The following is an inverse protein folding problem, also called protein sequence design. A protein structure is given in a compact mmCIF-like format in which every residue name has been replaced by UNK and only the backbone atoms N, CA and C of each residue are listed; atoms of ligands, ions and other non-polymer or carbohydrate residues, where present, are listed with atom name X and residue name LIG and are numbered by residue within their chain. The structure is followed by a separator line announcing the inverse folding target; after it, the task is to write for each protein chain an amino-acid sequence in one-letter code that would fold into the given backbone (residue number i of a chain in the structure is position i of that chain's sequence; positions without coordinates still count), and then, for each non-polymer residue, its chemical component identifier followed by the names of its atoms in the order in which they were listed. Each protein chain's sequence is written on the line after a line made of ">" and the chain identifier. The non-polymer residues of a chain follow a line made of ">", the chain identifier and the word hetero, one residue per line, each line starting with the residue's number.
data_IF_679381204635
#
_entry.id   IF_679381204635
#
_cell.length_a   1.000
_cell.length_b   1.000
_cell.length_c   1.000
_cell.angle_alpha   90.00
_cell.angle_beta   90.00
_cell.angle_gamma   90.00
#
_symmetry.space_group_name_H-M   'P 1'
#
loop_
_entity.id
_entity.type
_entity.pdbx_description
1 polymer ?
#
# COMPACT_ATOMS: atom_id res chain seq x y z
N UNK A 1 -12.99 41.72 71.02
CA UNK A 1 -14.36 41.22 71.17
C UNK A 1 -14.68 41.24 69.58
N UNK A 2 -15.34 40.26 69.61
CA UNK A 2 -15.27 39.90 67.82
C UNK A 2 -16.48 40.96 67.01
N UNK A 3 -16.04 41.32 66.09
CA UNK A 3 -16.82 41.63 64.47
C UNK A 3 -16.92 40.67 64.10
N UNK A 4 -18.21 39.69 63.44
CA UNK A 4 -18.11 39.02 62.67
C UNK A 4 -18.27 39.23 61.52
N UNK A 5 -17.35 39.03 60.65
CA UNK A 5 -17.46 39.42 59.12
C UNK A 5 -18.56 38.17 58.32
N UNK A 6 -19.29 38.14 57.73
CA UNK A 6 -19.90 37.48 57.06
C UNK A 6 -19.56 36.60 55.65
N UNK A 7 -18.94 35.24 55.75
CA UNK A 7 -18.77 34.82 54.21
C UNK A 7 -19.56 35.34 52.87
N UNK A 8 -18.85 36.06 52.29
CA UNK A 8 -18.89 36.33 51.00
C UNK A 8 -20.30 35.32 50.25
N UNK A 9 -21.34 35.61 49.92
CA UNK A 9 -21.68 34.81 48.78
C UNK A 9 -21.28 34.77 47.25
N UNK A 10 -20.92 33.12 47.20
CA UNK A 10 -20.26 33.41 45.57
C UNK A 10 -20.83 34.07 44.82
N UNK A 11 -20.41 34.79 44.14
CA UNK A 11 -20.73 35.95 42.61
C UNK A 11 -21.33 34.65 41.57
N UNK A 12 -22.82 34.71 41.14
CA UNK A 12 -22.90 34.44 39.64
C UNK A 12 -22.89 33.68 39.01
N UNK A 13 -22.99 32.22 39.02
CA UNK A 13 -23.08 31.48 37.71
C UNK A 13 -23.77 32.14 36.69
N UNK A 14 -22.31 32.93 35.70
CA UNK A 14 -22.81 32.94 34.36
C UNK A 14 -23.62 31.64 33.53
N UNK A 15 -24.53 31.26 33.51
CA UNK A 15 -24.75 30.37 32.96
C UNK A 15 -24.37 31.36 31.09
N UNK A 16 -23.36 29.78 30.62
CA UNK A 16 -22.87 30.27 29.36
C UNK A 16 -23.85 30.54 28.06
N UNK A 17 -24.16 31.54 27.74
CA UNK A 17 -25.41 32.07 26.41
C UNK A 17 -25.05 30.94 25.79
N UNK A 18 -26.56 30.69 24.93
CA UNK A 18 -26.58 29.28 24.29
C UNK A 18 -25.45 29.11 23.33
N UNK A 19 -25.14 30.34 23.02
CA UNK A 19 -24.67 30.90 21.58
C UNK A 19 -23.18 30.09 21.68
N UNK A 20 -22.58 30.46 23.15
CA UNK A 20 -21.15 30.11 23.72
C UNK A 20 -20.96 28.64 23.86
N UNK A 21 -22.06 28.13 24.07
CA UNK A 21 -21.87 26.51 24.24
C UNK A 21 -22.42 26.22 22.72
N UNK A 22 -22.59 26.66 21.79
CA UNK A 22 -22.68 25.67 20.66
C UNK A 22 -21.35 26.33 19.93
N UNK A 23 -20.97 27.33 20.39
CA UNK A 23 -19.59 27.14 20.18
C UNK A 23 -18.42 26.47 20.25
N UNK A 24 -18.33 26.22 21.47
CA UNK A 24 -17.90 25.32 22.11
C UNK A 24 -18.28 24.15 21.75
N UNK A 25 -19.09 23.22 21.41
CA UNK A 25 -19.64 22.28 21.13
C UNK A 25 -18.67 22.23 19.11
N UNK A 26 -19.21 23.11 18.52
CA UNK A 26 -18.11 23.29 17.18
C UNK A 26 -17.29 23.15 17.35
N UNK A 27 -16.30 24.00 18.10
CA UNK A 27 -14.68 23.55 18.62
C UNK A 27 -14.57 21.92 19.11
N UNK A 28 -15.15 21.68 19.89
CA UNK A 28 -15.01 20.73 20.54
C UNK A 28 -15.17 19.36 19.50
N UNK A 29 -15.97 19.63 18.60
CA UNK A 29 -16.33 18.47 17.33
C UNK A 29 -15.33 18.71 16.38
N UNK A 30 -15.13 20.09 16.00
CA UNK A 30 -13.06 20.02 15.13
C UNK A 30 -12.14 19.49 15.57
N UNK A 31 -12.13 19.76 16.85
CA UNK A 31 -11.11 19.13 17.62
C UNK A 31 -11.12 17.62 17.50
N UNK A 32 -12.20 17.26 18.02
CA UNK A 32 -12.41 15.39 17.75
C UNK A 32 -11.86 14.61 16.10
N UNK A 33 -12.64 15.55 14.90
CA UNK A 33 -12.58 15.28 13.94
C UNK A 33 -10.74 15.44 13.64
N UNK A 34 -10.43 16.28 13.85
CA UNK A 34 -8.69 16.86 13.54
C UNK A 34 -8.05 15.57 14.22
N UNK A 35 -8.72 15.20 15.32
CA UNK A 35 -7.96 14.01 16.34
C UNK A 35 -8.13 12.40 15.58
N UNK A 36 -9.65 12.69 15.05
CA UNK A 36 -9.67 11.17 14.18
C UNK A 36 -8.66 11.08 13.08
N UNK A 37 -8.22 12.19 12.42
CA UNK A 37 -7.67 12.13 11.21
C UNK A 37 -6.36 11.76 11.22
N UNK A 38 -5.96 12.36 12.19
CA UNK A 38 -4.61 12.05 13.20
C UNK A 38 -4.10 10.61 13.54
N UNK A 39 -5.23 10.03 14.16
CA UNK A 39 -5.34 8.62 14.81
C UNK A 39 -5.37 7.40 13.46
N UNK A 40 -6.16 8.15 12.52
CA UNK A 40 -5.94 7.55 11.17
C UNK A 40 -4.97 7.31 10.31
N UNK A 41 -4.30 8.22 10.37
CA UNK A 41 -2.67 8.31 9.72
C UNK A 41 -1.64 7.04 10.82
N UNK A 42 -1.68 6.81 11.77
CA UNK A 42 -0.51 6.46 12.55
C UNK A 42 -1.21 5.19 12.70
N UNK A 43 -2.16 4.69 12.40
CA UNK A 43 -2.83 3.01 12.50
C UNK A 43 -1.34 2.63 12.10
N UNK A 44 -0.45 1.72 12.87
CA UNK A 44 0.66 1.00 12.43
C UNK A 44 -0.17 -0.29 11.08
N UNK A 45 0.39 -0.08 10.28
CA UNK A 45 -0.17 -1.13 8.91
C UNK A 45 0.14 -2.31 10.12
N UNK A 46 -0.76 -3.12 9.82
CA UNK A 46 -0.33 -4.42 11.02
C UNK A 46 0.35 -5.51 9.97
N UNK A 47 1.53 -6.05 10.24
CA UNK A 47 2.05 -6.57 9.22
C UNK A 47 1.84 -7.84 9.06
N UNK A 48 1.08 -8.66 8.22
CA UNK A 48 -0.19 -9.76 7.78
C UNK A 48 0.67 -10.61 8.12
N UNK A 49 0.33 -11.29 9.43
CA UNK A 49 1.12 -12.12 10.18
C UNK A 49 1.22 -13.17 9.19
N UNK A 50 0.29 -13.65 8.66
CA UNK A 50 0.21 -15.24 7.19
C UNK A 50 1.39 -14.94 6.31
N UNK A 51 2.26 -13.66 5.68
CA UNK A 51 3.33 -13.92 5.43
C UNK A 51 4.44 -14.36 5.69
N UNK A 52 4.37 -13.93 7.59
CA UNK A 52 5.86 -14.67 8.32
C UNK A 52 5.73 -16.17 8.49
N UNK A 53 4.40 -16.54 8.17
CA UNK A 53 4.53 -18.11 8.45
C UNK A 53 4.59 -18.80 6.98
N UNK A 54 4.05 -18.12 6.01
CA UNK A 54 4.63 -18.96 4.36
C UNK A 54 6.36 -18.86 4.50
N UNK A 55 6.65 -17.74 4.69
CA UNK A 55 7.90 -17.61 4.72
C UNK A 55 8.94 -18.95 5.26
N UNK A 56 8.28 -19.62 6.59
CA UNK A 56 8.89 -20.35 7.34
C UNK A 56 9.08 -21.59 6.91
N UNK A 57 7.84 -21.43 6.05
CA UNK A 57 7.08 -23.09 5.09
C UNK A 57 8.48 -23.31 3.93
N UNK A 58 8.67 -22.25 3.25
CA UNK A 58 9.15 -22.34 2.15
C UNK A 58 10.26 -22.80 1.86
N UNK A 59 10.57 -24.23 1.48
CA UNK A 59 11.59 -24.79 1.06
C UNK A 59 12.09 -24.73 -0.81
N UNK A 60 13.48 -23.80 -0.34
CA UNK A 60 13.73 -23.14 -2.06
C UNK A 60 14.77 -24.40 -2.42
N UNK A 61 14.21 -24.24 -4.16
CA UNK A 61 15.01 -25.00 -5.09
C UNK A 61 15.95 -24.59 -5.34
N UNK A 62 15.90 -23.16 -5.89
CA UNK A 62 16.93 -22.49 -6.36
C UNK A 62 18.22 -22.31 -5.73
N UNK A 63 19.72 -22.34 -6.16
CA UNK A 63 20.36 -22.09 -5.50
C UNK A 63 20.43 -20.58 -5.11
N UNK A 64 19.95 -19.36 -5.82
CA UNK A 64 19.77 -18.14 -5.24
C UNK A 64 18.83 -18.20 -3.86
N UNK A 65 17.54 -19.03 -3.75
CA UNK A 65 16.69 -19.17 -2.60
C UNK A 65 17.94 -19.83 -1.10
N UNK A 66 18.52 -20.83 -1.45
CA UNK A 66 19.26 -21.33 -0.45
C UNK A 66 20.03 -20.39 0.14
N UNK A 67 20.72 -19.32 -0.94
CA UNK A 67 21.26 -18.44 -0.55
C UNK A 67 20.77 -17.24 0.55
N UNK A 68 19.32 -16.72 -0.18
CA UNK A 68 18.48 -15.99 0.74
C UNK A 68 17.87 -16.53 1.86
N UNK A 69 17.91 -17.80 2.16
CA UNK A 69 17.18 -18.41 3.00
C UNK A 69 18.39 -18.56 4.63
N UNK A 70 19.78 -19.19 4.03
CA UNK A 70 20.94 -18.77 4.67
C UNK A 70 21.10 -17.73 5.13
N UNK A 71 21.00 -16.48 4.29
CA UNK A 71 20.77 -15.13 5.25
C UNK A 71 22.22 -14.46 4.63
N UNK A 72 23.19 -15.55 3.52
CA UNK A 72 24.26 -14.73 2.84
C UNK A 72 23.98 -13.37 1.79
N UNK A 73 22.46 -13.47 1.20
CA UNK A 73 22.10 -12.36 0.94
C UNK A 73 21.36 -11.71 1.49
N UNK A 74 21.16 -10.06 1.43
CA UNK A 74 20.67 -9.66 2.65
C UNK A 74 20.21 -8.28 1.65
N UNK A 75 20.50 -8.01 1.03
CA UNK A 75 20.32 -6.42 -0.37
C UNK A 75 19.80 -7.83 -1.72
N UNK A 76 18.55 -7.13 -1.93
CA UNK A 76 18.07 -7.50 -3.26
C UNK A 76 18.71 -6.71 -4.57
N UNK A 77 19.78 -5.49 -4.15
CA UNK A 77 20.02 -4.88 -4.66
C UNK A 77 21.50 -5.81 -5.67
N UNK A 78 22.65 -6.68 -4.35
CA UNK A 78 23.38 -7.55 -5.54
C UNK A 78 22.21 -8.68 -6.13
N UNK A 79 21.67 -9.00 -6.27
CA UNK A 79 21.16 -9.80 -7.23
C UNK A 79 20.56 -9.04 -8.63
N UNK A 80 20.48 -8.17 -8.49
CA UNK A 80 19.52 -7.23 -9.61
C UNK A 80 21.16 -6.84 -10.42
N UNK A 81 22.06 -6.08 -9.46
CA UNK A 81 23.70 -5.52 -10.44
C UNK A 81 23.88 -6.95 -10.69
N UNK A 82 24.00 -8.01 -10.02
CA UNK A 82 24.40 -9.22 -11.04
C UNK A 82 23.68 -9.63 -12.18
N UNK A 83 22.81 -8.88 -12.31
CA UNK A 83 22.03 -9.64 -13.83
C UNK A 83 21.03 -11.19 -13.50
N UNK A 84 21.11 -11.97 -11.99
CA UNK A 84 20.63 -12.73 -11.90
C UNK A 84 18.94 -12.89 -11.81
N UNK A 85 18.24 -13.88 -12.37
CA UNK A 85 16.95 -13.90 -12.39
C UNK A 85 16.25 -14.27 -11.31
N UNK A 86 15.21 -13.67 -10.47
CA UNK A 86 14.43 -14.32 -9.54
C UNK A 86 13.67 -15.18 -10.43
N UNK A 87 13.65 -16.15 -9.67
CA UNK A 87 13.21 -17.89 -10.32
C UNK A 87 11.89 -18.08 -9.18
N UNK A 88 11.95 -17.27 -8.13
CA UNK A 88 10.63 -17.95 -6.85
C UNK A 88 9.94 -16.58 -5.76
N UNK A 89 9.20 -16.45 -6.56
CA UNK A 89 8.34 -15.16 -5.31
C UNK A 89 8.53 -14.87 -4.07
N UNK A 90 9.45 -15.89 -3.33
CA UNK A 90 9.83 -15.94 -1.97
C UNK A 90 10.81 -15.11 -1.50
N UNK A 91 11.80 -14.86 -2.30
CA UNK A 91 13.02 -14.39 -2.26
C UNK A 91 12.47 -13.00 -2.48
N UNK A 92 11.78 -12.35 -2.88
CA UNK A 92 11.52 -11.25 -2.76
C UNK A 92 10.69 -10.76 -2.33
N UNK A 93 9.65 -11.48 -1.64
CA UNK A 93 8.87 -11.40 -0.16
C UNK A 93 10.25 -11.40 1.46
N UNK A 94 11.19 -12.36 1.33
CA UNK A 94 12.19 -11.95 2.30
C UNK A 94 12.99 -11.36 1.84
N UNK A 95 13.31 -10.28 0.97
CA UNK A 95 14.39 -9.32 1.33
C UNK A 95 13.60 -7.97 1.31
N UNK A 96 12.07 -7.77 0.48
CA UNK A 96 11.53 -6.69 0.59
C UNK A 96 10.16 -6.42 1.17
N UNK A 97 9.96 -5.64 2.04
CA UNK A 97 8.42 -5.07 2.07
C UNK A 97 7.93 -4.52 1.29
N UNK A 98 6.91 -5.54 0.20
CA UNK A 98 6.44 -5.24 -0.81
C UNK A 98 5.02 -5.11 -0.50
N UNK A 99 3.96 -3.64 -0.71
CA UNK A 99 3.25 -3.71 -1.22
C UNK A 99 2.62 -4.08 -2.52
N UNK A 100 1.05 -4.83 -2.78
CA UNK A 100 0.48 -5.08 -4.13
C UNK A 100 -0.48 -4.10 -4.47
N UNK A 101 -0.33 -3.57 -5.67
CA UNK A 101 -2.09 -2.82 -6.30
C UNK A 101 -2.34 -3.23 -7.66
N UNK A 102 -3.50 -3.66 -7.64
CA UNK A 102 -3.92 -4.34 -8.91
C UNK A 102 -4.46 -2.71 -10.27
N UNK A 103 -3.92 -2.85 -11.19
CA UNK A 103 -3.95 -1.76 -12.44
C UNK A 103 -5.77 -2.36 -13.10
N UNK A 104 -6.25 -1.24 -13.27
CA UNK A 104 -7.76 -1.42 -13.88
C UNK A 104 -7.42 -1.31 -15.47
N UNK A 105 -7.48 -2.52 -15.50
CA UNK A 105 -7.05 -2.91 -17.25
C UNK A 105 -8.28 -3.36 -17.73
N UNK A 106 -9.46 -3.78 -17.17
CA UNK A 106 -11.08 -4.04 -17.21
C UNK A 106 -11.54 -2.75 -17.61
N UNK A 107 -12.38 -3.01 -18.58
CA UNK A 107 -13.67 -2.28 -18.47
C UNK A 107 -14.88 -3.12 -18.91
N UNK A 108 -15.82 -2.73 -18.43
CA UNK A 108 -17.78 -2.91 -18.38
C UNK A 108 -18.32 -2.14 -19.54
N UNK A 109 -18.53 -2.92 -20.77
CA UNK A 109 -19.07 -2.00 -21.56
C UNK A 109 -20.64 -1.19 -21.15
N UNK A 110 -20.65 0.13 -20.68
CA UNK A 110 -21.82 0.60 -21.10
C UNK A 110 -22.23 0.77 -21.68
N UNK A 111 -23.70 1.57 -21.81
CA UNK A 111 -25.12 1.66 -22.85
C UNK A 111 -24.23 2.64 -24.03
N UNK A 112 -23.24 3.45 -23.37
CA UNK A 112 -23.05 4.26 -24.92
C UNK A 112 -21.30 4.65 -24.73
N UNK A 113 -20.38 3.38 -24.51
CA UNK A 113 -19.16 3.41 -24.54
C UNK A 113 -18.61 4.06 -22.95
N UNK A 114 -19.51 4.68 -22.30
CA UNK A 114 -18.98 5.07 -20.81
C UNK A 114 -19.16 3.99 -19.98
N UNK A 115 -17.91 3.70 -19.87
CA UNK A 115 -18.01 1.93 -19.50
C UNK A 115 -17.06 2.44 -17.82
N UNK A 116 -17.36 1.71 -16.55
CA UNK A 116 -16.74 1.65 -15.97
C UNK A 116 -15.47 0.64 -15.75
N UNK A 117 -14.52 1.35 -14.85
CA UNK A 117 -13.31 0.24 -14.81
C UNK A 117 -12.84 -0.66 -14.14
N UNK A 118 -11.85 -1.98 -14.17
CA UNK A 118 -12.18 -3.12 -13.39
C UNK A 118 -11.33 -3.14 -13.42
N UNK A 119 -10.58 -4.42 -12.25
CA UNK A 119 -9.44 -4.62 -11.92
C UNK A 119 -9.02 -5.68 -13.06
N UNK A 120 -9.73 -6.53 -13.53
CA UNK A 120 -9.46 -7.64 -14.38
C UNK A 120 -9.88 -7.21 -16.02
N UNK A 121 -9.43 -7.48 -17.14
CA UNK A 121 -10.25 -7.84 -18.23
C UNK A 121 -10.44 -9.20 -18.87
N UNK A 122 -11.93 -8.90 -18.68
CA UNK A 122 -12.57 -10.21 -19.90
C UNK A 122 -12.10 -10.38 -21.65
N UNK A 123 -11.46 -11.72 -21.48
CA UNK A 123 -11.65 -11.90 -22.89
C UNK A 123 -13.02 -13.29 -23.57
N UNK A 124 -12.99 -13.35 -24.36
CA UNK A 124 -13.67 -14.73 -24.81
C UNK A 124 -13.34 -14.97 -25.98
N UNK A 125 -13.32 -16.19 -26.10
CA UNK A 125 -12.87 -17.13 -27.40
C UNK A 125 -13.85 -17.78 -27.66
N UNK A 126 -14.27 -17.22 -29.42
CA UNK A 126 -15.34 -17.81 -29.70
C UNK A 126 -15.24 -19.48 -30.34
N UNK A 127 -15.82 -20.62 -29.61
CA UNK A 127 -15.65 -21.79 -30.18
C UNK A 127 -16.89 -22.46 -31.07
N UNK A 128 -17.45 -23.38 -31.20
CA UNK A 128 -18.18 -24.19 -31.83
C UNK A 128 -19.35 -24.86 -30.73
N UNK A 129 -18.88 -24.94 -29.70
CA UNK A 129 -19.68 -25.64 -28.72
C UNK A 129 -19.93 -24.11 -27.58
N UNK A 130 -19.55 -22.72 -27.61
CA UNK A 130 -20.09 -21.68 -27.22
C UNK A 130 -18.65 -20.85 -26.82
N UNK A 131 -18.86 -19.80 -26.17
CA UNK A 131 -17.77 -18.60 -25.96
C UNK A 131 -16.72 -19.57 -24.45
N UNK A 132 -15.73 -19.49 -24.87
CA UNK A 132 -14.52 -19.72 -23.74
C UNK A 132 -13.81 -18.70 -22.96
N UNK A 133 -14.71 -18.17 -21.72
CA UNK A 133 -14.19 -16.80 -21.47
C UNK A 133 -12.89 -17.19 -20.67
N UNK A 134 -11.63 -16.00 -20.76
CA UNK A 134 -10.69 -16.07 -19.74
C UNK A 134 -10.20 -14.79 -18.89
N UNK A 135 -9.89 -14.35 -18.26
CA UNK A 135 -9.65 -13.40 -17.47
C UNK A 135 -8.24 -13.17 -17.35
N UNK A 136 -7.76 -11.67 -17.57
CA UNK A 136 -6.50 -11.40 -17.27
C UNK A 136 -6.27 -10.00 -16.02
N UNK A 137 -5.55 -10.24 -15.86
CA UNK A 137 -5.09 -8.97 -14.59
C UNK A 137 -3.88 -8.79 -14.52
N UNK A 138 -3.23 -7.25 -14.40
CA UNK A 138 -2.51 -6.90 -14.35
C UNK A 138 -2.04 -6.38 -12.49
N UNK A 139 -1.19 -6.43 -12.08
CA UNK A 139 -0.48 -6.08 -10.54
C UNK A 139 1.03 -5.62 -10.77
N UNK A 140 0.90 -4.69 -9.86
CA UNK A 140 2.05 -3.91 -9.82
C UNK A 140 2.23 -4.14 -8.34
N UNK A 141 4.06 -4.60 -7.92
CA UNK A 141 4.63 -4.60 -6.48
C UNK A 141 5.60 -3.87 -6.37
N UNK A 142 5.42 -3.10 -5.42
CA UNK A 142 7.16 -2.18 -5.02
C UNK A 142 7.13 -2.01 -3.45
N UNK A 143 7.69 -1.49 -2.92
CA UNK A 143 8.32 -0.71 -1.89
C UNK A 143 8.01 0.09 -1.38
N UNK A 144 7.92 1.48 -2.74
CA UNK A 144 8.44 2.79 -2.46
C UNK A 144 9.70 3.31 -2.40
N UNK A 145 10.72 2.36 -2.31
CA UNK A 145 11.77 2.90 -1.82
C UNK A 145 12.67 2.40 -3.06
N UNK A 146 12.20 2.75 -4.64
CA UNK A 146 13.23 2.14 -5.82
C UNK A 146 12.91 1.01 -6.34
N UNK A 147 11.98 -0.02 -5.92
CA UNK A 147 12.09 -1.44 -6.23
C UNK A 147 10.62 -1.30 -6.32
N UNK A 148 10.16 -1.62 -8.26
CA UNK A 148 9.02 -2.05 -9.04
C UNK A 148 9.08 -3.31 -9.60
N UNK A 149 7.81 -4.01 -9.35
CA UNK A 149 7.63 -4.93 -10.11
C UNK A 149 6.44 -4.83 -10.50
N UNK A 150 6.20 -5.36 -11.96
CA UNK A 150 4.91 -5.55 -13.20
C UNK A 150 4.99 -7.02 -13.42
N UNK A 151 3.70 -7.80 -13.14
CA UNK A 151 3.20 -8.47 -13.49
C UNK A 151 1.31 -8.93 -14.17
N UNK A 152 1.53 -9.78 -15.23
CA UNK A 152 0.67 -10.10 -15.82
C UNK A 152 0.01 -11.23 -15.75
N UNK A 153 -1.51 -11.86 -15.24
CA UNK A 153 -1.73 -13.33 -14.91
C UNK A 153 -2.93 -13.46 -15.57
N UNK A 154 -3.06 -14.53 -16.43
CA UNK A 154 -4.03 -14.80 -17.38
C UNK A 154 -4.99 -16.28 -16.56
N UNK A 155 -6.62 -16.33 -16.53
CA UNK A 155 -7.09 -18.22 -15.51
C UNK A 155 -8.29 -17.47 -16.51
N UNK A 156 -9.16 -19.50 -16.21
CA UNK A 156 -10.40 -19.13 -16.43
C UNK A 156 -11.40 -18.34 -15.26
N UNK A 157 -10.87 -18.16 -13.76
CA UNK A 157 -11.19 -17.28 -13.00
C UNK A 157 -10.66 -15.92 -12.70
N UNK A 158 -11.22 -15.36 -11.95
CA UNK A 158 -10.68 -13.83 -11.47
C UNK A 158 -9.70 -14.01 -10.26
N UNK A 159 -10.00 -14.81 -9.48
CA UNK A 159 -9.02 -15.21 -8.25
C UNK A 159 -7.75 -15.58 -8.76
N UNK A 160 -7.51 -16.82 -9.75
CA UNK A 160 -6.22 -17.31 -9.83
C UNK A 160 -5.50 -16.41 -11.05
N UNK A 161 -5.96 -15.73 -12.06
CA UNK A 161 -5.73 -14.77 -12.75
C UNK A 161 -4.99 -13.59 -12.15
N UNK A 162 -5.70 -12.53 -10.77
CA UNK A 162 -5.08 -11.97 -9.82
C UNK A 162 -3.73 -12.61 -8.85
N UNK A 163 -3.04 -13.81 -8.30
CA UNK A 163 -2.50 -14.72 -7.55
C UNK A 163 -1.26 -14.83 -8.31
N UNK A 164 -1.60 -15.19 -9.78
CA UNK A 164 -0.47 -15.30 -10.92
C UNK A 164 -0.20 -13.50 -11.08
N UNK A 165 -0.51 -13.06 -11.59
CA UNK A 165 -0.33 -11.57 -11.77
C UNK A 165 0.82 -11.07 -10.59
N UNK A 166 0.07 -11.01 -9.42
CA UNK A 166 0.85 -10.33 -7.94
C UNK A 166 2.20 -11.76 -8.02
N UNK A 167 2.63 -13.27 -8.44
CA UNK A 167 3.51 -13.52 -8.65
C UNK A 167 4.23 -13.11 -9.42
N UNK A 168 3.84 -13.10 -10.58
CA UNK A 168 4.65 -12.90 -11.89
C UNK A 168 5.45 -11.72 -11.53
N UNK A 169 4.69 -10.41 -10.67
CA UNK A 169 4.99 -9.51 -10.31
C UNK A 169 6.10 -9.01 -9.40
N UNK A 170 6.04 -9.82 -8.56
CA UNK A 170 7.39 -10.39 -7.74
C UNK A 170 8.60 -10.75 -8.66
N UNK A 171 8.27 -11.69 -9.05
CA UNK A 171 9.57 -12.15 -10.07
C UNK A 171 10.18 -11.49 -10.99
N UNK A 172 9.40 -10.60 -11.33
CA UNK A 172 10.12 -8.82 -12.36
C UNK A 172 10.59 -8.27 -11.38
N UNK A 173 11.01 -7.83 -10.48
CA UNK A 173 11.19 -6.68 -9.82
C UNK A 173 12.70 -6.10 -10.49
N UNK A 174 12.00 -4.92 -10.93
CA UNK A 174 13.16 -3.49 -11.37
C UNK A 174 13.75 -2.94 -10.27
N UNK A 175 15.02 -2.67 -10.45
CA UNK A 175 15.60 -1.12 -9.36
C UNK A 175 15.15 -0.05 -10.51
N UNK A 176 14.46 0.80 -9.29
CA UNK A 176 14.76 2.25 -10.43
C UNK A 176 15.31 3.10 -9.42
N UNK A 177 16.39 3.95 -9.92
CA UNK A 177 17.15 5.11 -9.69
C UNK A 177 15.98 6.35 -9.22
N UNK A 178 16.40 6.58 -8.10
CA UNK A 178 15.49 7.97 -7.78
C UNK A 178 16.65 8.78 -7.22
N UNK A 179 16.19 10.47 -7.94
CA UNK A 179 16.79 11.60 -8.03
C UNK A 179 16.50 12.76 -7.13
N UNK A 180 17.03 14.14 -6.82
CA UNK A 180 16.26 14.97 -6.51
C UNK A 180 16.30 15.97 -7.80
N UNK A 181 14.74 16.74 -7.21
CA UNK A 181 14.74 17.75 -8.44
C UNK A 181 15.33 19.04 -8.34
N UNK A 182 16.19 19.13 -6.91
CA UNK A 182 17.32 20.17 -6.71
C UNK A 182 18.89 19.74 -6.03
N UNK A 183 19.74 19.30 -6.83
CA UNK A 183 20.63 18.50 -6.34
C UNK A 183 21.54 19.98 -4.99
N UNK A 184 20.84 21.33 -5.21
CA UNK A 184 21.75 22.35 -4.23
C UNK A 184 20.83 22.64 -3.13
N UNK A 185 19.73 22.05 -3.19
CA UNK A 185 19.37 22.37 -1.74
C UNK A 185 19.24 20.91 -0.80
N UNK A 186 19.83 21.27 0.69
CA UNK A 186 20.32 20.56 1.26
C UNK A 186 18.96 19.76 1.77
N UNK A 187 18.10 20.20 2.18
CA UNK A 187 16.71 19.36 2.77
C UNK A 187 16.13 18.57 1.61
N UNK A 188 16.48 18.55 0.43
CA UNK A 188 15.99 17.54 -0.60
C UNK A 188 17.18 16.20 -0.81
N UNK A 189 18.31 16.25 -0.18
CA UNK A 189 19.00 15.57 -0.50
C UNK A 189 18.98 14.15 0.66
N UNK A 190 17.94 14.08 1.65
CA UNK A 190 17.99 12.88 1.91
C UNK A 190 16.56 12.24 1.60
N UNK A 191 15.64 12.89 0.97
CA UNK A 191 14.95 11.69 0.40
C UNK A 191 14.53 11.94 -0.67
N UNK A 192 15.01 11.17 -1.92
CA UNK A 192 14.92 10.91 -3.13
C UNK A 192 13.10 11.06 -3.24
N UNK A 193 13.33 11.88 -4.44
CA UNK A 193 11.49 12.04 -4.62
C UNK A 193 11.47 12.30 -6.04
N UNK A 194 12.76 11.95 -6.90
CA UNK A 194 11.96 12.53 -8.80
C UNK A 194 12.62 11.00 -9.25
N UNK A 195 12.34 11.30 -10.81
CA UNK A 195 13.41 10.56 -11.51
C UNK A 195 14.45 11.42 -12.44
N UNK A 196 15.68 10.76 -12.01
CA UNK A 196 16.81 11.80 -12.52
C UNK A 196 16.41 11.84 -13.98
N UNK A 197 16.94 12.98 -15.02
CA UNK A 197 16.60 13.24 -16.15
C UNK A 197 18.29 13.58 -16.86
#
# INVERSE_FOLDING_TARGET
>A
MAEKESPNEPKDVVEATPEELEKLEEEVLEVEEVAEDLVRSETPKEEKPFLKEELASWVPKTKLGRMVKEGKIKNIDEILDSGRKILEPEISDALLNLESEMLMIGQVPGKFGGGRRRAWRQTQKKTQEGNIMSFSAMAVVGDRAGHVGIGTGKARETLPAREKAVRNAKLNIIKIQLGFESPENEKDRKNPHTIPF
#
